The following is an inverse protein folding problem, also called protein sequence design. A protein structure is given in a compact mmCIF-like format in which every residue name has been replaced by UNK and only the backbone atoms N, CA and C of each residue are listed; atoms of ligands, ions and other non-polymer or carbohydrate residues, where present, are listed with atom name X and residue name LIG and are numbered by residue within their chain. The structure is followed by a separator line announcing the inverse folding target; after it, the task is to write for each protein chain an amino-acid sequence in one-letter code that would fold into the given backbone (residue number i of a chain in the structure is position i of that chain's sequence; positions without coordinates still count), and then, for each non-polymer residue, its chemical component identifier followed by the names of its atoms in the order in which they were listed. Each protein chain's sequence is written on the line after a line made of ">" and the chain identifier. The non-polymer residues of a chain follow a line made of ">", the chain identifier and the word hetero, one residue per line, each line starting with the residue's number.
data_IF_149304775019
#
_entry.id   IF_149304775019
#
_cell.length_a   1.000
_cell.length_b   1.000
_cell.length_c   1.000
_cell.angle_alpha   90.00
_cell.angle_beta   90.00
_cell.angle_gamma   90.00
#
_symmetry.space_group_name_H-M   'P 1'
#
loop_
_entity.id
_entity.type
_entity.pdbx_description
1 polymer ?
#
# COMPACT_ATOMS: atom_id res chain seq x y z
N UNK A 1 -2.91 -8.75 19.16
CA UNK A 1 -3.25 -8.02 20.38
C UNK A 1 -4.13 -6.85 19.21
N UNK A 2 -5.84 -6.93 20.07
CA UNK A 2 -7.00 -6.57 18.72
C UNK A 2 -7.25 -5.33 19.92
N UNK A 3 -7.32 -4.04 19.54
CA UNK A 3 -7.75 -3.20 20.59
C UNK A 3 -9.48 -3.41 20.04
N UNK A 4 -10.35 -3.14 21.85
CA UNK A 4 -11.68 -3.32 21.15
C UNK A 4 -12.43 -2.51 20.37
N UNK A 5 -12.03 -1.32 20.22
CA UNK A 5 -12.75 -0.21 19.46
C UNK A 5 -12.46 -0.69 17.55
N UNK A 6 -11.75 -1.44 17.37
CA UNK A 6 -11.10 -2.01 16.13
C UNK A 6 -12.15 -2.84 15.57
N UNK A 7 -12.71 -2.14 14.26
CA UNK A 7 -14.15 -3.23 13.52
C UNK A 7 -13.32 -4.12 12.60
N UNK A 8 -13.21 -5.29 12.84
CA UNK A 8 -12.67 -6.40 12.48
C UNK A 8 -13.97 -7.28 11.76
N UNK A 9 -13.48 -7.27 10.50
CA UNK A 9 -14.83 -8.69 9.83
C UNK A 9 -14.46 -9.69 9.80
N UNK A 10 -15.28 -11.21 10.03
CA UNK A 10 -15.19 -11.90 10.27
C UNK A 10 -14.59 -13.15 9.57
N UNK A 11 -14.67 -12.93 8.21
CA UNK A 11 -13.31 -13.16 7.29
C UNK A 11 -12.24 -13.25 7.11
N UNK A 12 -11.72 -11.99 7.86
CA UNK A 12 -10.78 -11.33 8.30
C UNK A 12 -9.69 -12.51 8.85
N UNK A 13 -8.30 -12.78 8.31
CA UNK A 13 -7.08 -13.39 8.75
C UNK A 13 -6.31 -12.83 9.20
N UNK A 14 -6.26 -12.37 10.99
CA UNK A 14 -4.85 -11.77 11.17
C UNK A 14 -3.94 -12.76 12.05
N UNK A 15 -2.78 -12.63 11.42
CA UNK A 15 -1.55 -13.46 12.76
C UNK A 15 -1.86 -13.02 14.10
N UNK A 16 -1.70 -13.84 14.96
CA UNK A 16 -2.20 -13.63 16.45
C UNK A 16 -0.82 -12.39 17.12
N UNK A 17 0.30 -12.68 16.45
CA UNK A 17 1.36 -11.85 17.11
C UNK A 17 1.18 -10.44 16.26
N UNK A 18 0.49 -9.99 15.72
CA UNK A 18 0.01 -8.36 14.77
C UNK A 18 -0.71 -7.67 15.84
N UNK A 19 -0.53 -7.07 15.52
CA UNK A 19 -1.22 -5.73 16.94
C UNK A 19 -2.18 -4.70 15.54
N UNK A 20 -3.50 -4.55 15.86
CA UNK A 20 -4.26 -3.44 15.34
C UNK A 20 -4.93 -2.93 16.91
N UNK A 21 -4.43 -1.40 16.35
CA UNK A 21 -4.76 -0.25 16.93
C UNK A 21 -6.05 -0.05 17.00
N UNK A 22 -6.62 1.05 18.11
CA UNK A 22 -7.65 1.75 18.25
C UNK A 22 -8.32 2.07 16.81
N UNK A 23 -9.42 1.89 16.47
CA UNK A 23 -10.31 2.79 15.60
C UNK A 23 -9.96 2.05 13.94
N UNK A 24 -8.69 0.76 13.93
CA UNK A 24 -8.89 0.38 12.75
C UNK A 24 -10.23 -0.59 11.75
N UNK A 25 -10.07 -0.21 10.71
CA UNK A 25 -11.34 -0.67 10.21
C UNK A 25 -10.17 -2.20 9.22
N UNK A 26 -10.99 -3.51 9.05
CA UNK A 26 -10.29 -4.88 8.85
C UNK A 26 -11.35 -5.24 7.45
N UNK A 27 -10.91 -5.39 6.43
CA UNK A 27 -12.44 -6.12 5.54
C UNK A 27 -12.31 -7.09 6.00
N UNK A 28 -13.12 -8.14 4.58
CA UNK A 28 -13.16 -9.29 4.75
C UNK A 28 -12.41 -10.30 4.01
N UNK A 29 -12.13 -9.71 3.17
CA UNK A 29 -10.94 -10.45 2.03
C UNK A 29 -9.33 -10.01 2.57
N UNK A 30 -9.40 -9.61 3.82
CA UNK A 30 -7.79 -9.37 4.53
C UNK A 30 -7.02 -10.46 4.98
N UNK A 31 -5.41 -10.92 4.74
CA UNK A 31 -4.99 -11.31 5.15
C UNK A 31 -3.73 -10.49 5.80
N UNK A 32 -3.25 -10.69 7.12
CA UNK A 32 -2.11 -10.19 7.84
C UNK A 32 -1.29 -10.98 8.43
N UNK A 33 -0.30 -11.28 8.06
CA UNK A 33 0.97 -11.76 8.71
C UNK A 33 1.18 -11.72 10.16
N UNK A 34 2.52 -11.89 10.24
CA UNK A 34 2.89 -11.90 11.67
C UNK A 34 3.69 -10.42 11.76
N UNK A 35 3.12 -10.08 12.98
CA UNK A 35 4.05 -8.94 13.91
C UNK A 35 3.73 -7.29 13.31
N UNK A 36 2.86 -7.14 12.11
CA UNK A 36 2.83 -6.16 11.94
C UNK A 36 1.64 -5.30 13.01
N UNK A 37 1.95 -3.71 12.90
CA UNK A 37 1.88 -3.27 13.50
C UNK A 37 0.69 -2.02 12.97
N UNK A 38 -0.36 -2.00 13.11
CA UNK A 38 -1.14 -0.86 12.31
C UNK A 38 -1.20 -0.22 14.15
N UNK A 39 -1.18 1.42 13.95
CA UNK A 39 -0.93 2.52 14.91
C UNK A 39 -2.30 2.50 15.63
N UNK A 40 -3.16 3.06 14.68
CA UNK A 40 -4.79 3.76 14.79
C UNK A 40 -5.17 4.40 13.69
N UNK A 41 -6.61 4.51 13.46
CA UNK A 41 -7.07 4.78 12.46
C UNK A 41 -7.17 4.50 11.20
N UNK A 42 -6.17 3.11 10.93
CA UNK A 42 -5.92 2.58 9.71
C UNK A 42 -7.44 1.78 9.13
N UNK A 43 -7.44 1.94 7.88
CA UNK A 43 -8.06 1.12 7.00
C UNK A 43 -7.33 0.22 5.92
N UNK A 44 -8.02 -0.85 6.54
CA UNK A 44 -7.57 -2.03 5.13
C UNK A 44 -8.52 -2.94 4.64
N UNK A 45 -8.64 -3.11 3.54
CA UNK A 45 -10.07 -3.77 2.38
C UNK A 45 -9.52 -3.96 1.47
N UNK A 46 -10.86 -4.76 0.75
CA UNK A 46 -10.54 -5.63 -0.68
C UNK A 46 -9.79 -6.97 -0.25
N UNK A 47 -9.40 -7.36 -1.29
CA UNK A 47 -8.50 -9.05 -1.13
C UNK A 47 -7.16 -8.31 -0.79
N UNK A 48 -6.55 -8.04 0.45
CA UNK A 48 -5.29 -7.18 0.38
C UNK A 48 -4.32 -8.35 1.44
N UNK A 49 -3.55 -9.02 1.13
CA UNK A 49 -2.18 -9.99 1.42
C UNK A 49 -1.33 -8.98 2.29
N UNK A 50 -1.02 -9.12 3.31
CA UNK A 50 -0.05 -8.19 3.91
C UNK A 50 1.10 -9.49 4.83
N UNK A 51 2.49 -9.06 4.49
CA UNK A 51 3.29 -10.34 4.66
C UNK A 51 3.50 -10.10 5.90
N UNK A 52 4.83 -9.99 6.37
CA UNK A 52 5.57 -9.65 8.17
C UNK A 52 5.88 -8.12 8.57
N UNK A 53 5.93 -8.01 9.54
CA UNK A 53 6.65 -6.94 10.43
C UNK A 53 6.74 -5.43 9.76
N UNK A 54 5.54 -5.49 8.82
CA UNK A 54 5.01 -4.04 8.46
C UNK A 54 4.27 -3.27 9.53
N UNK A 55 4.33 -1.55 9.50
CA UNK A 55 3.71 -0.50 10.23
C UNK A 55 2.95 0.04 9.41
N UNK A 56 1.75 0.51 10.08
CA UNK A 56 0.96 0.94 8.84
C UNK A 56 0.52 2.50 10.14
N UNK A 57 1.04 3.55 9.74
CA UNK A 57 0.48 4.96 11.12
C UNK A 57 -0.70 5.30 10.64
N UNK A 58 -1.18 6.24 11.30
CA UNK A 58 -3.00 6.60 11.37
C UNK A 58 -3.39 7.69 10.22
N UNK A 59 -3.81 6.91 9.46
CA UNK A 59 -4.49 7.37 8.35
C UNK A 59 -4.54 6.95 7.16
N UNK A 60 -3.70 5.45 7.22
CA UNK A 60 -3.66 4.54 6.05
C UNK A 60 -4.78 4.38 5.60
N UNK A 61 -4.67 4.09 3.95
CA UNK A 61 -6.08 3.68 3.26
C UNK A 61 -5.78 2.58 2.25
N UNK A 62 -5.74 1.19 2.47
CA UNK A 62 -4.59 0.51 2.29
C UNK A 62 -5.98 -0.70 1.42
N UNK A 63 -6.34 -0.78 -0.04
CA UNK A 63 -6.77 -1.75 -0.79
C UNK A 63 -8.18 -1.57 -0.81
N UNK A 64 -8.59 0.06 -0.99
CA UNK A 64 -9.92 0.77 -1.19
C UNK A 64 -9.61 0.80 -3.18
N UNK A 65 -11.19 0.91 -3.35
CA UNK A 65 -11.25 0.90 -4.88
C UNK A 65 -9.98 1.48 -5.36
N UNK A 66 -9.65 1.38 -6.78
CA UNK A 66 -9.09 1.76 -7.51
C UNK A 66 -9.89 3.12 -8.29
N UNK A 67 -9.01 4.24 -8.43
CA UNK A 67 -9.83 5.41 -8.72
C UNK A 67 -9.38 5.70 -10.61
N UNK A 68 -10.23 4.66 -10.69
CA UNK A 68 -10.02 4.37 -12.74
C UNK A 68 -11.96 4.60 -12.71
N UNK A 69 -12.04 5.86 -13.71
CA UNK A 69 -13.54 5.31 -14.35
C UNK A 69 -13.83 4.04 -15.20
N UNK A 70 -12.77 3.32 -15.44
CA UNK A 70 -12.80 2.11 -16.37
C UNK A 70 -13.48 0.75 -14.99
N UNK A 71 -12.90 0.78 -13.94
CA UNK A 71 -13.26 0.10 -13.23
C UNK A 71 -14.59 -0.32 -12.69
N UNK A 72 -15.12 -1.41 -12.57
CA UNK A 72 -16.22 -1.94 -12.71
C UNK A 72 -16.64 -3.16 -11.28
N UNK A 73 -15.80 -2.88 -10.38
CA UNK A 73 -15.86 -3.52 -9.07
C UNK A 73 -15.68 -5.37 -9.49
N UNK A 74 -14.48 -5.19 -10.18
CA UNK A 74 -14.38 -6.60 -10.71
C UNK A 74 -13.14 -7.32 -9.55
N UNK A 75 -13.23 -8.41 -9.10
CA UNK A 75 -12.13 -9.22 -8.33
C UNK A 75 -10.68 -9.19 -8.48
N UNK A 76 -10.23 -7.80 -7.31
CA UNK A 76 -8.70 -7.55 -7.84
C UNK A 76 -7.96 -7.99 -6.45
N UNK A 77 -6.61 -7.72 -6.55
CA UNK A 77 -6.02 -8.33 -5.45
C UNK A 77 -4.90 -7.02 -5.05
N UNK A 78 -4.56 -6.57 -3.99
CA UNK A 78 -3.12 -6.31 -3.34
C UNK A 78 -1.97 -7.27 -2.65
N UNK A 79 -1.06 -7.08 -2.90
CA UNK A 79 0.27 -7.79 -2.44
C UNK A 79 1.18 -6.93 -1.86
N UNK A 80 1.67 -7.19 -0.15
CA UNK A 80 2.47 -6.48 0.31
C UNK A 80 3.46 -6.98 1.39
N UNK A 81 4.54 -6.90 0.25
CA UNK A 81 5.85 -7.85 1.37
C UNK A 81 6.09 -7.76 2.44
N UNK A 82 6.84 -8.16 3.34
CA UNK A 82 7.72 -7.24 4.66
C UNK A 82 8.33 -6.45 5.21
N UNK A 83 8.06 -6.08 6.48
CA UNK A 83 9.10 -4.50 7.08
C UNK A 83 9.14 -3.60 6.24
N UNK A 84 7.40 -3.20 5.37
CA UNK A 84 7.45 -2.19 5.27
C UNK A 84 6.97 -0.90 6.36
N UNK A 85 7.41 0.29 5.82
CA UNK A 85 6.75 1.33 7.09
C UNK A 85 5.85 2.29 5.84
N UNK A 86 4.62 2.30 6.32
CA UNK A 86 3.20 3.25 5.70
C UNK A 86 3.31 4.43 6.64
N UNK A 87 3.78 5.30 6.16
CA UNK A 87 3.64 6.89 7.10
C UNK A 87 2.26 7.09 7.01
N UNK A 88 2.21 8.53 7.82
CA UNK A 88 0.61 8.76 7.66
C UNK A 88 -0.25 9.15 6.58
N UNK A 89 -1.62 9.05 6.45
CA UNK A 89 -2.19 9.69 5.24
C UNK A 89 -2.03 8.56 3.65
N UNK A 90 -1.05 8.13 3.75
CA UNK A 90 -0.74 6.83 2.56
C UNK A 90 -2.06 6.29 1.86
N UNK A 91 -2.04 6.21 0.66
CA UNK A 91 -3.21 5.46 -0.08
C UNK A 91 -2.67 4.39 -1.47
N UNK A 92 -3.30 3.32 -0.99
CA UNK A 92 -2.85 2.10 -1.96
C UNK A 92 -3.95 1.64 -2.08
N UNK A 93 -4.22 1.70 -3.76
CA UNK A 93 -5.11 0.91 -4.56
C UNK A 93 -5.16 -0.42 -5.08
N UNK A 94 -5.79 -1.47 -5.03
CA UNK A 94 -5.69 -2.62 -5.52
C UNK A 94 -5.42 -2.31 -7.63
N UNK A 95 -5.23 -4.00 -7.77
CA UNK A 95 -5.29 -4.24 -9.63
C UNK A 95 -6.71 -3.78 -9.68
N UNK A 96 -6.32 -3.57 -11.29
CA UNK A 96 -7.88 -3.81 -12.20
C UNK A 96 -7.54 -4.43 -13.56
N UNK A 97 -8.86 -4.43 -14.10
CA UNK A 97 -8.74 -5.87 -15.38
C UNK A 97 -8.02 -5.22 -16.26
N UNK A 98 -7.93 -4.18 -16.42
CA UNK A 98 -6.51 -3.41 -17.43
C UNK A 98 -5.59 -3.87 -17.38
N UNK A 99 -4.85 -4.08 -15.95
CA UNK A 99 -3.61 -4.16 -15.69
C UNK A 99 -3.00 -5.43 -14.87
N UNK A 100 -4.10 -6.79 -15.00
CA UNK A 100 -3.59 -7.87 -14.49
C UNK A 100 -4.26 -8.03 -13.32
N UNK A 101 -5.21 -7.29 -12.93
CA UNK A 101 -5.70 -7.50 -11.81
C UNK A 101 -4.73 -7.16 -10.36
N UNK A 102 -3.40 -7.10 -10.37
CA UNK A 102 -3.10 -6.77 -9.06
C UNK A 102 -1.78 -5.28 -8.83
N UNK A 103 -1.82 -5.23 -7.88
CA UNK A 103 -1.21 -4.25 -7.40
C UNK A 103 0.09 -4.84 -6.48
N UNK A 104 1.49 -4.46 -6.53
CA UNK A 104 2.44 -5.38 -5.94
C UNK A 104 3.38 -4.34 -5.64
N UNK A 105 3.65 -4.78 -3.26
CA UNK A 105 4.65 -3.75 -3.22
C UNK A 105 5.79 -4.65 -2.48
N UNK A 106 6.86 -4.70 -2.91
CA UNK A 106 8.07 -5.66 -2.04
C UNK A 106 8.23 -5.46 -0.85
N UNK A 107 9.93 -5.68 -0.32
CA UNK A 107 9.92 -5.65 1.41
C UNK A 107 10.66 -4.31 1.50
N UNK A 108 10.92 -4.13 2.71
CA UNK A 108 11.61 -2.94 3.13
C UNK A 108 11.53 -1.56 2.36
N UNK A 109 10.21 -1.21 2.21
CA UNK A 109 10.16 0.05 2.07
C UNK A 109 9.64 1.10 2.81
N UNK A 110 9.92 2.34 2.39
CA UNK A 110 9.19 3.39 3.09
C UNK A 110 8.24 4.32 1.94
N UNK A 111 7.20 4.08 2.64
CA UNK A 111 6.19 5.39 2.05
C UNK A 111 6.28 6.13 3.33
N UNK A 112 6.56 7.57 2.51
CA UNK A 112 6.42 8.97 3.20
C UNK A 112 4.84 9.84 3.17
N UNK A 113 4.55 10.09 4.23
CA UNK A 113 3.50 11.06 4.51
C UNK A 113 2.82 11.02 3.17
N UNK A 114 1.82 11.00 3.24
CA UNK A 114 0.34 11.64 2.14
C UNK A 114 0.83 10.48 0.87
N UNK A 115 2.06 9.91 0.55
CA UNK A 115 2.22 9.04 -1.17
C UNK A 115 1.08 8.20 -1.14
N UNK A 116 0.79 8.06 -2.66
CA UNK A 116 -0.69 7.53 -3.06
C UNK A 116 0.52 6.64 -3.77
N UNK A 117 -0.01 5.57 -4.12
CA UNK A 117 0.48 4.23 -5.10
C UNK A 117 -1.05 3.89 -5.51
N UNK A 118 -1.35 4.20 -7.22
CA UNK A 118 -2.22 3.62 -7.98
C UNK A 118 -2.53 2.62 -8.07
N UNK A 119 -3.57 1.66 -8.81
CA UNK A 119 -3.07 0.71 -9.57
C UNK A 119 -2.54 0.48 -10.17
N UNK A 120 -2.64 -1.42 -10.34
CA UNK A 120 -1.15 -2.04 -10.96
C UNK A 120 -0.10 -2.00 -10.77
N UNK A 121 0.43 -1.56 -9.81
CA UNK A 121 1.59 -0.45 -9.48
C UNK A 121 2.85 -1.94 -9.09
N UNK A 122 3.61 -1.91 -9.76
CA UNK A 122 4.68 -2.70 -9.38
C UNK A 122 6.03 -2.52 -8.75
N UNK A 123 6.08 -1.98 -7.01
CA UNK A 123 6.83 -1.61 -6.44
C UNK A 123 8.12 -2.44 -6.23
N UNK A 124 9.16 -2.81 -6.25
CA UNK A 124 10.24 -3.77 -5.76
C UNK A 124 10.94 -3.06 -4.34
N UNK A 125 11.77 -4.08 -3.99
CA UNK A 125 12.36 -3.82 -2.73
C UNK A 125 13.10 -2.64 -2.17
N UNK A 126 13.17 -1.94 -1.28
CA UNK A 126 13.68 -1.17 -0.81
C UNK A 126 13.92 -0.07 -1.64
N UNK A 127 12.78 0.64 -1.23
CA UNK A 127 11.85 1.43 -2.74
C UNK A 127 11.59 3.06 -0.98
N UNK A 128 11.73 4.15 -1.85
CA UNK A 128 12.17 5.41 -0.70
C UNK A 128 10.74 6.22 -1.80
N UNK A 129 9.49 6.26 -1.25
CA UNK A 129 8.44 7.36 -1.87
C UNK A 129 8.88 8.20 -0.60
N UNK A 130 9.02 9.33 -1.28
CA UNK A 130 9.11 11.06 0.02
C UNK A 130 7.52 11.52 -0.06
N UNK A 131 7.68 12.20 0.96
CA UNK A 131 6.15 13.09 1.11
C UNK A 131 5.29 13.26 -0.08
N UNK A 132 4.04 13.51 0.22
CA UNK A 132 2.98 13.38 -1.56
C UNK A 132 3.92 12.77 -2.46
N UNK A 133 4.85 12.17 -2.70
CA UNK A 133 5.14 11.32 -3.95
C UNK A 133 3.60 10.38 -4.53
N UNK A 134 3.45 10.96 -6.36
CA UNK A 134 2.23 10.43 -6.14
C UNK A 134 2.51 9.29 -7.98
N UNK A 135 1.98 7.94 -7.48
CA UNK A 135 2.26 7.11 -8.64
C UNK A 135 0.68 7.10 -8.77
N UNK A 136 0.74 7.45 -10.15
CA UNK A 136 -0.34 7.28 -11.55
C UNK A 136 -0.34 5.47 -11.80
N UNK A 137 -1.25 5.09 -12.25
CA UNK A 137 -1.37 3.30 -12.33
C UNK A 137 -0.29 3.02 -13.47
N UNK A 138 0.03 1.62 -13.20
CA UNK A 138 0.82 1.07 -13.74
C UNK A 138 2.18 1.23 -13.85
N UNK A 139 2.81 2.12 -12.80
CA UNK A 139 4.05 2.16 -12.56
C UNK A 139 5.12 1.31 -12.27
N UNK A 140 6.21 0.89 -12.85
CA UNK A 140 7.14 -0.05 -12.02
C UNK A 140 8.26 0.55 -11.36
N UNK A 141 8.36 0.18 -10.64
CA UNK A 141 9.38 0.80 -9.67
C UNK A 141 10.96 -0.28 -9.09
N UNK A 142 11.47 0.05 -9.71
CA UNK A 142 12.71 -1.72 -9.52
C UNK A 142 13.65 -0.99 -7.95
N UNK A 143 14.07 -1.82 -7.56
CA UNK A 143 14.99 -2.24 -6.07
C UNK A 143 15.77 -0.80 -5.85
N UNK A 144 15.78 -0.41 -4.68
CA UNK A 144 16.15 1.04 -4.25
C UNK A 144 16.82 2.25 -5.18
N UNK A 145 15.21 2.25 -5.63
CA UNK A 145 14.78 3.32 -6.43
C UNK A 145 14.28 4.57 -5.15
N UNK A 146 14.17 5.52 -5.07
CA UNK A 146 13.85 6.91 -4.70
C UNK A 146 13.15 7.83 -5.41
N UNK A 147 11.81 8.34 -5.07
CA UNK A 147 11.44 9.32 -5.42
C UNK A 147 10.85 10.67 -4.22
N UNK A 148 11.51 11.69 -4.97
CA UNK A 148 11.24 12.79 -4.59
C UNK A 148 10.05 13.42 -3.94
N UNK A 149 9.78 14.05 -2.80
CA UNK A 149 8.27 14.48 -2.32
C UNK A 149 7.75 15.54 -3.53
N UNK A 150 6.59 15.36 -3.31
CA UNK A 150 6.10 16.02 -4.36
C UNK A 150 5.68 15.67 -5.62
N UNK A 151 6.66 14.83 -6.21
CA UNK A 151 6.69 13.91 -7.19
C UNK A 151 5.57 13.37 -7.91
N UNK A 152 5.24 13.42 -9.17
CA UNK A 152 3.81 12.92 -9.74
C UNK A 152 4.17 11.92 -10.68
N UNK A 153 4.60 10.73 -10.98
CA UNK A 153 4.89 9.29 -11.61
C UNK A 153 4.19 9.46 -12.73
N UNK A 154 3.80 9.63 -14.03
CA UNK A 154 2.45 9.19 -14.76
C UNK A 154 2.63 7.78 -15.37
N UNK A 155 1.30 7.48 -15.38
CA UNK A 155 1.25 5.81 -15.96
C UNK A 155 1.88 5.29 -16.84
N UNK A 156 2.28 3.95 -16.44
CA UNK A 156 2.81 3.17 -17.47
C UNK A 156 4.75 3.49 -17.58
N UNK A 157 5.07 4.55 -16.48
CA UNK A 157 6.55 4.78 -16.51
C UNK A 157 7.45 3.94 -15.57
N UNK A 158 8.11 3.01 -16.03
CA UNK A 158 9.10 2.25 -15.50
C UNK A 158 10.80 2.78 -14.77
N UNK A 159 10.74 3.16 -13.47
CA UNK A 159 11.66 3.52 -12.82
C UNK A 159 13.10 2.48 -12.82
N UNK A 160 14.21 2.30 -13.01
CA UNK A 160 15.31 1.56 -13.32
C UNK A 160 15.51 1.31 -11.36
N UNK A 161 16.24 0.59 -11.35
CA UNK A 161 17.40 0.26 -10.13
C UNK A 161 18.21 1.48 -9.76
N UNK A 162 18.11 1.61 -8.64
CA UNK A 162 19.14 2.63 -7.63
C UNK A 162 18.69 3.90 -8.77
N UNK A 163 17.43 4.29 -10.00
CA UNK A 163 17.12 5.77 -9.52
C UNK A 163 16.36 6.57 -8.50
N UNK A 164 16.79 7.93 -9.00
CA UNK A 164 16.23 9.06 -7.94
C UNK A 164 15.79 9.67 -8.96
N UNK A 165 14.52 10.43 -8.51
CA UNK A 165 13.57 11.03 -8.95
C UNK A 165 14.16 12.45 -8.27
N UNK A 166 14.50 12.99 -8.78
CA UNK A 166 14.14 14.56 -7.61
C UNK A 166 13.27 15.39 -7.31
N UNK A 167 13.12 16.11 -6.17
CA UNK A 167 11.57 16.19 -5.85
C UNK A 167 10.70 17.21 -6.93
N UNK A 168 9.58 17.90 -6.66
CA UNK A 168 8.56 17.80 -7.48
C UNK A 168 8.89 17.56 -9.07
N UNK A 169 9.52 17.11 -9.69
CA UNK A 169 9.12 16.63 -11.10
C UNK A 169 7.69 15.42 -11.21
N UNK A 170 7.52 16.21 -12.48
CA UNK A 170 6.63 15.31 -12.89
C UNK A 170 6.65 15.66 -14.67
#
# INVERSE_FOLDING_TARGET
>A
MIHPSAVISKNAKIHETSHIGPFCVIGSGVNIGKNNNLISHVSIVGNTNIENNNIFYPFCSIGSDPQDLKYKNETSFLKIGSNNKFRENITVNPGTSGGGLNTSIGDNCLFMVGSHIAHDCIIKSNVILANNATLAGHVEIDNNAIIGGNSAIHQFVRIGKYAMIGGMSG
#
